data_IF_334389809294
#
_entry.id   IF_334389809294
#
_cell.length_a   1.000
_cell.length_b   1.000
_cell.length_c   1.000
_cell.angle_alpha   90.00
_cell.angle_beta   90.00
_cell.angle_gamma   90.00
#
_symmetry.space_group_name_H-M   'P 1'
#
loop_
_entity.id
_entity.type
_entity.pdbx_description
1 polymer ?
#
# COMPACT_ATOMS: atom_id res chain seq x y z
N UNK A 1 8.00 18.86 4.50
CA UNK A 1 8.25 17.38 4.12
C UNK A 1 7.83 17.37 3.18
N UNK A 2 8.84 17.23 1.88
CA UNK A 2 7.70 16.54 0.58
C UNK A 2 8.03 14.81 1.00
N UNK A 3 6.97 14.23 0.46
CA UNK A 3 6.74 12.37 0.44
C UNK A 3 6.58 12.83 -1.24
N UNK A 4 7.37 11.44 -1.55
CA UNK A 4 6.79 11.21 -3.42
C UNK A 4 6.28 9.54 -2.91
N UNK A 5 5.27 9.59 -3.99
CA UNK A 5 4.23 8.33 -4.13
C UNK A 5 4.62 7.72 -5.51
N UNK A 6 5.30 6.56 -5.54
CA UNK A 6 6.02 6.13 -6.97
C UNK A 6 4.91 4.54 -7.05
N UNK A 7 4.66 4.95 -8.21
CA UNK A 7 3.48 3.50 -8.47
C UNK A 7 2.51 4.56 -10.03
N UNK A 8 2.01 3.07 -10.67
CA UNK A 8 0.82 4.08 -11.61
C UNK A 8 0.00 4.08 -11.07
N UNK A 9 -1.01 4.85 -11.58
CA UNK A 9 -1.89 5.94 -11.14
C UNK A 9 -2.86 4.83 -12.20
N UNK A 10 -3.57 4.38 -11.82
CA UNK A 10 -4.95 3.32 -12.51
C UNK A 10 -6.59 3.83 -12.66
N UNK A 11 -7.08 3.09 -13.62
CA UNK A 11 -8.48 3.05 -13.73
C UNK A 11 -9.09 1.70 -14.07
N UNK A 12 -9.70 1.63 -12.57
CA UNK A 12 -10.18 0.03 -12.33
C UNK A 12 -11.37 -0.03 -12.37
N UNK A 13 -11.62 -1.42 -13.11
CA UNK A 13 -13.22 -2.52 -13.49
C UNK A 13 -13.46 -3.13 -12.06
N UNK A 14 -14.13 -2.42 -10.98
CA UNK A 14 -14.64 -3.14 -9.93
C UNK A 14 -16.26 -3.68 -9.91
N UNK A 15 -16.30 -5.10 -10.33
CA UNK A 15 -17.06 -5.97 -10.15
C UNK A 15 -17.83 -6.59 -9.08
N UNK A 16 -18.70 -5.99 -8.41
CA UNK A 16 -19.90 -6.62 -7.67
C UNK A 16 -20.87 -7.86 -8.19
N UNK A 17 -21.09 -8.18 -7.60
CA UNK A 17 -22.86 -9.15 -7.89
C UNK A 17 -23.24 -8.35 -8.70
N UNK A 18 -23.86 -7.14 -8.28
CA UNK A 18 -25.11 -6.22 -8.45
C UNK A 18 -25.02 -5.24 -8.88
N UNK A 19 -23.57 -4.66 -9.31
CA UNK A 19 -23.03 -3.64 -10.31
C UNK A 19 -21.67 -3.68 -10.71
N UNK A 20 -21.49 -2.77 -11.47
CA UNK A 20 -19.73 -2.42 -11.90
C UNK A 20 -19.48 -1.11 -11.71
N UNK A 21 -18.34 -0.52 -11.14
CA UNK A 21 -18.08 0.65 -11.30
C UNK A 21 -16.66 0.58 -12.60
N UNK A 22 -16.03 1.88 -12.80
CA UNK A 22 -15.29 2.28 -13.05
C UNK A 22 -14.35 3.38 -12.14
N UNK A 23 -13.35 3.29 -11.28
CA UNK A 23 -13.21 3.94 -10.40
C UNK A 23 -11.37 4.42 -10.64
N UNK A 24 -10.76 5.50 -9.87
CA UNK A 24 -9.49 5.74 -9.99
C UNK A 24 -8.96 4.78 -9.08
N UNK A 25 -7.68 4.77 -9.17
CA UNK A 25 -7.16 3.87 -8.43
C UNK A 25 -5.37 4.07 -8.03
N UNK A 26 -4.54 3.21 -8.21
CA UNK A 26 -3.14 3.50 -7.88
C UNK A 26 -2.89 3.89 -7.15
N UNK A 27 -1.72 3.84 -6.39
CA UNK A 27 -1.13 4.35 -5.18
C UNK A 27 -1.12 5.58 -4.84
N UNK A 28 -0.68 6.41 -5.85
CA UNK A 28 -0.55 7.84 -6.30
C UNK A 28 -2.04 8.49 -5.50
N UNK A 29 -2.82 7.64 -6.15
CA UNK A 29 -4.18 8.02 -5.70
C UNK A 29 -4.34 7.99 -4.36
N UNK A 30 -4.44 6.29 -3.58
CA UNK A 30 -4.97 5.64 -2.26
C UNK A 30 -3.90 6.37 -1.17
N UNK A 31 -3.02 6.39 -1.52
CA UNK A 31 -1.53 6.45 -0.60
C UNK A 31 -1.55 8.57 -0.36
N UNK A 32 -1.31 9.15 -1.49
CA UNK A 32 -1.42 10.21 -2.06
C UNK A 32 -2.95 11.01 -1.28
N UNK A 33 -4.43 10.89 -1.16
CA UNK A 33 -5.16 11.17 -0.26
C UNK A 33 -4.92 11.21 0.80
N UNK A 34 -4.52 10.18 1.30
CA UNK A 34 -4.34 10.14 2.38
C UNK A 34 -3.43 10.62 3.18
N UNK A 35 -2.02 11.34 3.07
CA UNK A 35 -1.40 11.87 2.70
C UNK A 35 -1.74 13.09 2.89
N UNK A 36 -2.41 13.84 2.18
CA UNK A 36 -3.04 14.97 2.37
C UNK A 36 -4.02 15.20 2.68
N UNK A 37 -5.14 14.16 3.41
CA UNK A 37 -6.17 14.29 4.23
C UNK A 37 -5.28 14.37 5.48
N UNK A 38 -4.37 14.16 6.00
CA UNK A 38 -3.42 14.45 7.52
C UNK A 38 -2.92 15.82 7.23
N UNK A 39 -2.87 16.38 6.36
CA UNK A 39 -2.28 17.40 6.22
C UNK A 39 -1.05 17.76 5.80
N UNK A 40 -0.59 16.80 4.46
CA UNK A 40 0.56 16.98 3.20
C UNK A 40 0.65 16.75 2.17
N UNK A 41 0.74 17.52 1.03
CA UNK A 41 0.16 17.29 -0.15
C UNK A 41 1.50 16.26 -0.44
N UNK A 42 1.23 15.32 -1.00
CA UNK A 42 2.62 14.50 -1.45
C UNK A 42 2.81 14.99 -3.16
N UNK A 43 3.39 14.08 -3.62
CA UNK A 43 3.90 14.46 -5.32
C UNK A 43 3.90 13.31 -5.41
N UNK A 44 2.89 12.55 -7.02
CA UNK A 44 2.98 11.31 -7.77
C UNK A 44 4.09 11.17 -8.60
N UNK A 45 5.12 10.16 -8.66
CA UNK A 45 6.04 10.18 -9.97
C UNK A 45 5.07 8.63 -10.42
N UNK A 46 4.61 9.01 -11.58
CA UNK A 46 3.36 7.98 -12.34
C UNK A 46 3.76 8.46 -13.57
N UNK A 47 3.08 7.27 -14.54
CA UNK A 47 2.36 7.43 -16.11
C UNK A 47 1.15 6.99 -16.16
N UNK A 48 0.40 8.34 -17.02
CA UNK A 48 -1.17 7.87 -17.56
C UNK A 48 -0.78 7.77 -19.07
N UNK A 49 -1.65 7.05 -19.67
CA UNK A 49 -1.90 6.84 -21.36
C UNK A 49 -2.68 8.01 -21.72
N UNK A 50 -2.71 8.62 -22.77
CA UNK A 50 -3.73 9.60 -23.04
C UNK A 50 -5.09 9.13 -23.35
N UNK A 51 -5.67 8.18 -22.72
CA UNK A 51 -7.02 7.68 -22.34
C UNK A 51 -6.99 7.74 -21.05
N UNK A 52 -6.33 8.47 -20.15
CA UNK A 52 -6.54 8.97 -18.69
C UNK A 52 -8.17 10.08 -18.66
N UNK A 53 -8.91 9.85 -17.87
CA UNK A 53 -10.13 10.62 -17.62
C UNK A 53 -10.00 11.90 -16.95
N UNK A 54 -10.23 12.61 -17.96
CA UNK A 54 -10.00 14.45 -17.41
C UNK A 54 -10.63 14.76 -16.02
N UNK A 55 -11.75 14.36 -15.43
CA UNK A 55 -12.22 14.36 -14.77
C UNK A 55 -11.32 13.87 -12.89
N UNK A 56 -10.90 12.33 -13.20
CA UNK A 56 -9.65 12.20 -12.10
C UNK A 56 -8.59 12.94 -12.24
N UNK A 57 -7.92 13.29 -13.57
CA UNK A 57 -6.87 13.79 -13.64
C UNK A 57 -6.98 15.67 -12.68
N UNK A 58 -8.29 16.37 -13.12
CA UNK A 58 -8.65 17.23 -12.47
C UNK A 58 -9.04 17.40 -10.84
N UNK A 59 -9.64 16.26 -10.14
CA UNK A 59 -9.43 15.50 -8.91
C UNK A 59 -8.61 15.70 -8.25
N UNK A 60 -7.41 14.74 -9.05
CA UNK A 60 -5.71 14.38 -8.39
C UNK A 60 -5.40 15.62 -8.05
N UNK A 61 -5.02 16.66 -9.04
CA UNK A 61 -3.84 17.78 -9.21
C UNK A 61 -4.81 18.66 -7.83
N UNK A 62 -5.46 18.72 -7.36
CA UNK A 62 -5.93 19.40 -6.12
C UNK A 62 -5.65 18.95 -5.10
N UNK A 63 -5.28 17.68 -4.79
CA UNK A 63 -4.74 17.11 -3.21
C UNK A 63 -3.36 16.27 -3.67
N UNK A 64 -2.82 15.98 -4.81
CA UNK A 64 -1.56 15.25 -5.19
C UNK A 64 -0.87 16.13 -5.96
N UNK A 65 0.54 16.72 -6.12
CA UNK A 65 1.19 17.11 -7.15
C UNK A 65 1.81 16.21 -8.15
N UNK A 66 1.15 16.55 -9.46
CA UNK A 66 1.36 15.56 -10.60
C UNK A 66 2.00 16.18 -11.84
N UNK A 67 3.18 16.58 -10.80
CA UNK A 67 4.13 17.55 -12.42
C UNK A 67 5.16 16.76 -12.25
N UNK A 68 5.12 15.45 -12.05
CA UNK A 68 5.87 14.19 -12.15
C UNK A 68 5.58 12.67 -12.33
N UNK A 69 4.25 13.48 -13.26
CA UNK A 69 3.15 12.20 -13.78
C UNK A 69 3.44 12.85 -14.75
N UNK A 70 3.73 11.33 -15.92
CA UNK A 70 3.86 11.38 -17.42
C UNK A 70 2.44 11.24 -17.70
N UNK A 71 1.48 12.12 -19.18
CA UNK A 71 0.93 11.70 -19.85
C UNK A 71 1.41 10.99 -21.09
N UNK A 72 1.03 9.68 -22.00
CA UNK A 72 1.79 9.57 -23.15
C UNK A 72 0.84 8.93 -23.96
N UNK A 73 0.89 10.08 -25.18
CA UNK A 73 -0.09 9.89 -25.98
C UNK A 73 -0.21 8.46 -26.85
N UNK A 74 -1.00 8.20 -27.07
CA UNK A 74 -1.22 6.62 -27.94
C UNK A 74 -1.09 5.42 -26.80
N UNK A 75 -0.80 5.76 -25.52
CA UNK A 75 -0.81 4.72 -24.58
C UNK A 75 -1.93 4.44 -23.84
N UNK A 76 -2.07 3.54 -23.41
CA UNK A 76 -3.46 3.30 -22.64
C UNK A 76 -2.97 3.35 -21.01
N UNK A 77 -3.69 3.75 -20.15
CA UNK A 77 -3.57 3.61 -18.57
C UNK A 77 -3.53 2.32 -18.09
N UNK A 78 -2.85 2.20 -16.83
CA UNK A 78 -2.83 0.65 -16.39
C UNK A 78 -4.27 0.46 -15.85
N UNK A 79 -4.60 -0.53 -16.19
CA UNK A 79 -6.33 -1.19 -15.42
C UNK A 79 -6.04 -2.28 -15.02
N UNK A 80 -6.86 -2.19 -14.25
CA UNK A 80 -7.52 -3.67 -13.29
C UNK A 80 -8.52 -3.57 -13.63
N UNK A 81 -9.24 -5.31 -13.74
CA UNK A 81 -10.50 -5.97 -13.50
C UNK A 81 -10.44 -6.43 -11.94
N UNK A 82 -11.37 -6.19 -10.93
CA UNK A 82 -11.36 -6.26 -10.06
C UNK A 82 -13.08 -7.08 -9.56
N UNK A 83 -12.80 -8.56 -9.21
CA UNK A 83 -14.17 -9.38 -9.18
C UNK A 83 -14.11 -9.67 -7.92
N UNK A 84 -14.89 -8.97 -7.49
CA UNK A 84 -15.54 -9.79 -5.93
C UNK A 84 -16.26 -10.50 -5.35
N UNK A 85 -16.22 -11.42 -4.73
CA UNK A 85 -16.54 -12.41 -4.62
C UNK A 85 -17.16 -12.64 -2.87
N UNK A 86 -18.08 -12.11 -2.18
CA UNK A 86 -17.95 -11.64 -0.73
C UNK A 86 -16.73 -11.40 -1.03
N UNK A 87 -15.70 -11.87 0.53
CA UNK A 87 -14.78 -11.18 1.28
C UNK A 87 -13.66 -11.32 -0.18
N UNK A 88 -13.96 -12.50 -1.13
CA UNK A 88 -12.57 -12.80 -1.93
C UNK A 88 -12.48 -12.14 -2.96
N UNK A 89 -11.41 -11.69 -3.63
CA UNK A 89 -11.13 -10.78 -4.99
C UNK A 89 -10.43 -11.45 -6.02
N UNK A 90 -10.82 -11.73 -7.23
CA UNK A 90 -9.76 -11.96 -8.30
C UNK A 90 -9.28 -10.85 -8.75
N UNK A 91 -8.02 -10.69 -9.32
CA UNK A 91 -7.67 -9.51 -9.79
C UNK A 91 -7.13 -9.77 -11.29
N UNK A 92 -7.38 -8.97 -12.18
CA UNK A 92 -6.63 -9.30 -13.97
C UNK A 92 -6.77 -7.63 -14.43
N UNK A 93 -4.93 -7.79 -14.86
CA UNK A 93 -4.17 -6.72 -15.35
C UNK A 93 -4.88 -6.91 -16.86
N UNK A 94 -6.12 -5.76 -17.11
CA UNK A 94 -6.37 -5.10 -18.60
C UNK A 94 -5.33 -4.84 -19.54
N UNK A 95 -4.33 -3.85 -18.88
CA UNK A 95 -3.49 -2.87 -19.72
C UNK A 95 -2.97 -2.70 -18.48
N UNK A 96 -1.45 -2.11 -18.94
CA UNK A 96 -0.10 -2.00 -18.71
C UNK A 96 -0.17 -0.43 -19.20
N UNK A 97 0.48 0.69 -18.88
CA UNK A 97 0.73 1.33 -19.20
C UNK A 97 2.71 1.69 -19.03
N UNK A 98 3.34 2.36 -19.76
CA UNK A 98 4.66 2.54 -20.18
C UNK A 98 5.57 2.75 -18.38
N UNK A 99 6.50 1.96 -18.72
CA UNK A 99 7.50 1.59 -17.82
C UNK A 99 7.84 3.49 -17.24
N UNK A 100 7.98 3.65 -16.03
CA UNK A 100 8.69 4.50 -15.71
C UNK A 100 10.21 4.63 -15.14
N UNK A 101 10.45 5.33 -16.63
CA UNK A 101 12.65 4.95 -16.33
C UNK A 101 13.03 6.11 -15.90
N UNK A 102 12.22 7.36 -15.01
CA UNK A 102 13.07 8.30 -14.74
C UNK A 102 12.49 8.42 -13.45
N UNK A 103 13.42 9.09 -12.25
CA UNK A 103 12.49 9.66 -11.08
C UNK A 103 13.49 10.67 -11.14
N UNK A 104 12.55 11.93 -10.15
CA UNK A 104 13.17 13.26 -9.89
C UNK A 104 14.00 13.17 -9.20
N UNK A 105 15.60 14.16 -9.45
CA UNK A 105 16.82 14.20 -8.27
C UNK A 105 16.52 14.71 -6.96
N UNK A 106 17.12 14.26 -5.72
CA UNK A 106 16.43 15.12 -4.45
C UNK A 106 15.32 14.46 -3.82
N UNK A 107 14.86 13.41 -4.06
CA UNK A 107 14.31 12.63 -2.95
C UNK A 107 14.82 12.67 -1.71
N UNK A 108 13.70 13.35 -0.96
CA UNK A 108 14.05 12.67 0.60
C UNK A 108 13.39 11.74 1.14
N UNK A 109 11.88 11.63 0.78
CA UNK A 109 11.31 10.64 1.41
C UNK A 109 10.26 10.19 0.20
N UNK A 110 10.26 9.22 0.59
CA UNK A 110 9.48 8.10 -0.68
C UNK A 110 8.63 7.36 -0.40
N UNK A 111 7.42 6.54 -0.91
CA UNK A 111 6.86 5.57 -0.78
C UNK A 111 7.01 5.04 -2.15
N UNK A 112 7.61 3.73 -2.23
CA UNK A 112 7.78 2.59 -3.62
C UNK A 112 6.58 1.66 -3.80
N UNK A 113 5.41 1.68 -3.84
CA UNK A 113 4.74 0.61 -4.40
C UNK A 113 4.17 0.86 -6.13
N UNK A 114 4.74 -0.11 -6.86
CA UNK A 114 4.51 -0.72 -7.69
C UNK A 114 3.06 -0.97 -7.95
N UNK A 115 2.01 -1.53 -8.93
CA UNK A 115 1.25 -2.09 -9.11
C UNK A 115 1.08 -3.20 -10.38
N UNK A 116 2.21 -2.87 -11.15
CA UNK A 116 2.62 -4.27 -12.19
C UNK A 116 3.67 -4.23 -12.95
N UNK A 117 4.88 -3.79 -12.13
CA UNK A 117 6.01 -3.98 -12.32
C UNK A 117 6.43 -2.73 -13.59
N UNK A 118 6.20 -1.65 -13.53
CA UNK A 118 6.03 -0.47 -14.08
C UNK A 118 7.43 0.50 -13.44
N UNK A 119 8.59 -0.03 -12.94
CA UNK A 119 10.19 0.14 -12.80
C UNK A 119 10.46 -0.57 -11.93
N UNK A 120 12.14 -0.99 -11.88
CA UNK A 120 12.80 -1.82 -12.07
C UNK A 120 12.98 -1.94 -10.60
N UNK A 121 13.65 -2.77 -9.11
CA UNK A 121 13.79 -2.54 -8.19
C UNK A 121 15.05 -2.07 -8.08
N UNK A 122 16.09 -1.10 -8.83
CA UNK A 122 17.11 -0.39 -8.82
C UNK A 122 16.37 0.96 -8.46
N UNK A 123 15.21 1.54 -8.38
CA UNK A 123 14.35 2.71 -7.25
C UNK A 123 14.93 2.28 -5.83
N UNK A 124 15.12 1.13 -5.03
CA UNK A 124 14.79 1.11 -4.12
C UNK A 124 16.40 1.07 -3.65
N UNK A 125 17.29 0.97 -4.48
CA UNK A 125 19.24 1.22 -4.08
C UNK A 125 19.56 2.41 -4.14
N UNK A 126 18.37 3.50 -4.09
CA UNK A 126 19.16 4.97 -4.27
C UNK A 126 19.18 5.64 -2.96
N UNK A 127 19.83 6.51 -2.43
CA UNK A 127 19.62 7.14 -1.09
C UNK A 127 18.73 8.20 -1.07
N UNK A 128 18.14 7.32 -0.05
CA UNK A 128 16.64 8.66 0.93
C UNK A 128 16.90 8.74 2.02
N UNK A 129 16.16 10.18 2.59
CA UNK A 129 15.74 9.76 4.26
C UNK A 129 15.36 8.90 4.54
N UNK A 130 13.79 8.36 4.05
CA UNK A 130 13.46 7.42 4.61
C UNK A 130 12.91 6.70 2.92
N UNK A 131 13.04 5.73 3.13
CA UNK A 131 12.08 4.75 1.98
C UNK A 131 11.04 3.87 2.38
N UNK A 132 9.68 4.05 2.42
CA UNK A 132 8.77 2.75 2.40
C UNK A 132 8.51 1.75 0.89
N UNK A 133 8.01 1.15 1.45
CA UNK A 133 8.16 0.07 0.32
C UNK A 133 7.00 -0.95 0.44
N UNK A 134 6.32 -1.40 -0.15
CA UNK A 134 4.82 -1.91 -0.70
C UNK A 134 4.88 -2.75 -1.86
N UNK A 135 5.52 -3.84 -2.15
CA UNK A 135 6.41 -4.35 -3.10
C UNK A 135 4.94 -5.18 -3.97
N UNK A 136 3.78 -4.73 -3.91
CA UNK A 136 2.59 -5.83 -4.72
C UNK A 136 3.22 -5.70 -6.04
N UNK A 137 3.14 -4.82 -6.68
CA UNK A 137 3.42 -5.05 -8.41
C UNK A 137 4.98 -5.80 -8.19
N UNK A 138 6.21 -5.69 -8.00
CA UNK A 138 6.95 -6.77 -8.10
C UNK A 138 7.00 -7.85 -7.22
N UNK A 139 5.56 -8.17 -6.92
CA UNK A 139 5.35 -10.08 -6.67
C UNK A 139 4.36 -10.22 -7.32
N UNK A 140 3.50 -9.68 -8.47
CA UNK A 140 2.82 -9.56 -9.49
C UNK A 140 3.16 -10.16 -10.75
N UNK A 141 2.49 -11.65 -11.03
CA UNK A 141 2.83 -12.15 -12.26
C UNK A 141 1.66 -11.77 -12.95
N UNK A 142 0.96 -11.71 -14.74
CA UNK A 142 -0.22 -12.22 -15.01
C UNK A 142 0.04 -13.38 -16.33
N UNK A 143 -1.48 -14.11 -15.64
CA UNK A 143 -1.20 -15.11 -16.43
C UNK A 143 -1.85 -14.52 -17.95
N UNK A 144 -1.97 -16.03 -18.83
CA UNK A 144 -2.64 -15.43 -20.30
C UNK A 144 -4.17 -14.85 -20.76
N UNK A 145 -4.16 -14.65 -19.26
CA UNK A 145 -5.64 -14.24 -19.30
C UNK A 145 -5.76 -12.79 -18.46
N UNK A 146 -4.66 -12.26 -18.69
CA UNK A 146 -4.07 -11.48 -17.62
C UNK A 146 -4.40 -10.97 -15.81
N UNK A 147 -4.65 -12.59 -15.44
CA UNK A 147 -5.04 -12.91 -13.92
C UNK A 147 -3.77 -12.57 -12.66
N UNK A 148 -3.66 -11.98 -12.14
CA UNK A 148 -3.03 -11.72 -11.15
C UNK A 148 -2.44 -13.02 -10.69
N UNK A 149 -1.08 -13.25 -10.62
CA UNK A 149 -0.96 -14.69 -9.91
C UNK A 149 0.80 -14.18 -8.94
N UNK A 150 0.52 -14.81 -8.17
CA UNK A 150 1.42 -14.27 -6.78
C UNK A 150 2.93 -14.72 -6.97
N UNK A 151 4.22 -14.23 -7.13
CA UNK A 151 5.41 -15.04 -7.33
C UNK A 151 6.21 -14.65 -6.47
N UNK A 152 7.65 -15.66 -6.28
CA UNK A 152 8.67 -15.11 -5.39
C UNK A 152 9.85 -14.54 -6.14
N UNK A 153 9.84 -12.88 -5.94
CA UNK A 153 10.73 -11.87 -6.99
C UNK A 153 12.28 -11.88 -6.18
N UNK A 154 13.53 -12.85 -6.80
CA UNK A 154 14.61 -13.18 -5.92
C UNK A 154 15.75 -11.91 -6.10
N UNK A 155 15.43 -10.94 -6.88
CA UNK A 155 15.80 -9.43 -7.47
C UNK A 155 15.61 -8.67 -6.07
N UNK A 156 14.01 -8.69 -5.66
CA UNK A 156 14.08 -7.80 -4.52
C UNK A 156 14.20 -8.24 -3.07
N UNK A 157 14.26 -9.27 -2.90
CA UNK A 157 15.39 -9.76 -1.64
C UNK A 157 16.73 -9.31 -1.48
N UNK A 158 17.13 -8.86 -2.56
CA UNK A 158 18.44 -8.52 -2.67
C UNK A 158 18.55 -6.66 -1.94
N UNK A 159 17.10 -6.12 -2.34
CA UNK A 159 17.33 -5.00 -2.42
C UNK A 159 16.27 -4.28 -1.19
N UNK A 160 15.99 -4.86 -0.32
CA UNK A 160 15.47 -5.38 1.01
C UNK A 160 15.90 -4.74 1.69
N UNK A 161 17.35 -4.48 1.97
CA UNK A 161 18.52 -3.78 3.09
C UNK A 161 18.29 -2.23 3.19
N UNK A 162 17.89 -1.67 1.90
CA UNK A 162 18.09 -0.66 1.77
C UNK A 162 16.60 0.34 2.67
N UNK A 163 15.53 -0.36 2.92
CA UNK A 163 14.12 -0.11 3.08
C UNK A 163 14.14 0.16 4.72
N UNK A 164 13.67 1.41 4.48
CA UNK A 164 13.20 1.87 6.21
C UNK A 164 12.06 1.25 6.51
N UNK A 165 11.22 1.25 5.83
CA UNK A 165 9.14 0.91 6.35
C UNK A 165 9.27 -0.14 5.02
N UNK A 166 9.43 -1.55 5.39
CA UNK A 166 8.64 -2.67 4.63
C UNK A 166 6.95 -2.94 4.79
N UNK A 167 6.07 -2.55 3.93
CA UNK A 167 4.54 -3.36 4.61
C UNK A 167 4.64 -4.42 3.38
N UNK A 168 3.98 -5.20 3.75
CA UNK A 168 3.34 -6.63 3.11
C UNK A 168 2.17 -6.90 3.85
N UNK A 169 1.37 -7.95 2.76
CA UNK A 169 0.58 -8.79 3.38
C UNK A 169 0.97 -10.31 3.41
N UNK A 170 0.22 -10.99 4.31
CA UNK A 170 0.68 -12.06 4.57
C UNK A 170 0.80 -12.92 3.37
N UNK A 171 -0.28 -12.98 2.25
CA UNK A 171 0.42 -13.45 1.20
C UNK A 171 0.90 -13.23 0.29
N UNK A 172 1.57 -11.95 0.35
CA UNK A 172 2.79 -11.97 -0.38
C UNK A 172 4.21 -12.08 0.26
N UNK A 173 4.18 -11.95 1.79
CA UNK A 173 5.28 -12.28 2.47
C UNK A 173 5.55 -13.77 2.63
N UNK A 174 4.31 -14.70 2.45
CA UNK A 174 4.52 -16.01 1.78
C UNK A 174 4.85 -16.39 0.85
N UNK A 175 4.32 -15.59 -0.44
CA UNK A 175 4.97 -15.66 -1.87
C UNK A 175 6.71 -15.30 -2.22
N UNK A 176 7.10 -14.19 -1.40
CA UNK A 176 8.66 -13.88 -1.51
C UNK A 176 9.30 -14.76 -0.59
N UNK A 177 9.31 -14.87 0.24
CA UNK A 177 10.21 -15.47 1.39
C UNK A 177 9.42 -17.50 1.49
N UNK A 178 8.40 -17.82 1.34
CA UNK A 178 8.01 -19.09 1.78
C UNK A 178 7.58 -19.25 3.19
N UNK A 179 7.93 -20.67 3.28
CA UNK A 179 7.44 -20.65 5.04
C UNK A 179 8.31 -20.13 5.89
N UNK A 180 9.67 -19.99 6.20
CA UNK A 180 10.45 -18.71 6.52
C UNK A 180 10.15 -17.54 6.45
N UNK A 181 8.79 -17.12 6.33
CA UNK A 181 8.34 -15.50 6.10
C UNK A 181 8.82 -14.85 7.31
N UNK A 182 8.48 -15.62 8.27
CA UNK A 182 8.17 -14.95 9.74
C UNK A 182 9.76 -14.32 10.21
N UNK A 183 10.40 -15.76 10.20
CA UNK A 183 12.20 -15.41 10.58
C UNK A 183 12.42 -14.62 9.43
N UNK A 184 12.62 -14.27 8.14
CA UNK A 184 12.83 -13.42 7.19
C UNK A 184 11.75 -11.84 7.70
N UNK A 185 10.87 -11.88 8.13
CA UNK A 185 10.93 -10.56 8.44
C UNK A 185 11.34 -9.82 10.25
N UNK A 186 11.35 -10.74 10.95
CA UNK A 186 11.99 -10.30 12.10
C UNK A 186 13.69 -10.06 11.84
N UNK A 187 14.34 -10.91 10.51
CA UNK A 187 15.74 -10.69 10.17
C UNK A 187 15.66 -9.44 9.89
N UNK A 188 14.59 -9.08 9.00
CA UNK A 188 14.78 -7.30 8.35
C UNK A 188 14.52 -6.26 9.72
N UNK A 189 13.77 -6.70 10.61
CA UNK A 189 13.60 -5.46 11.61
C UNK A 189 14.62 -5.97 12.32
N UNK A 190 15.63 -6.63 12.60
CA UNK A 190 17.02 -6.40 13.08
C UNK A 190 17.58 -5.63 12.60
N UNK A 191 17.46 -5.50 11.58
CA UNK A 191 18.64 -4.60 10.42
C UNK A 191 18.23 -3.31 10.92
N UNK A 192 17.21 -2.88 11.39
CA UNK A 192 16.15 -1.41 11.53
C UNK A 192 15.37 -1.47 10.53
N UNK A 193 14.65 -2.05 9.97
CA UNK A 193 13.53 -1.68 8.75
C UNK A 193 12.35 -1.96 9.89
N UNK A 194 11.67 -0.88 9.77
CA UNK A 194 9.75 -1.31 10.72
C UNK A 194 9.38 -1.98 9.51
N UNK A 195 8.45 -3.05 10.10
CA UNK A 195 7.87 -4.11 8.81
C UNK A 195 6.54 -4.03 9.11
N UNK A 196 5.40 -3.78 8.90
CA UNK A 196 4.03 -3.91 8.60
C UNK A 196 3.52 -5.18 7.82
N UNK A 197 3.63 -5.81 8.74
CA UNK A 197 2.44 -6.93 7.96
C UNK A 197 1.16 -7.26 7.82
N UNK A 198 0.24 -6.88 6.85
CA UNK A 198 -1.14 -6.99 6.92
C UNK A 198 -1.58 -8.32 7.18
N UNK A 199 -2.61 -8.14 7.69
CA UNK A 199 -3.61 -9.37 8.22
C UNK A 199 -5.57 -9.10 7.43
N UNK A 200 -5.43 -8.34 6.96
CA UNK A 200 -6.96 -7.96 6.15
C UNK A 200 -7.71 -7.41 7.02
N UNK A 201 -8.94 -7.70 7.10
CA UNK A 201 -9.53 -6.89 8.40
C UNK A 201 -9.29 -7.03 9.46
N UNK A 202 -8.48 -8.36 9.57
CA UNK A 202 -7.70 -8.34 11.42
C UNK A 202 -7.04 -7.35 12.04
N UNK A 203 -6.53 -6.63 10.62
CA UNK A 203 -5.19 -5.13 11.09
C UNK A 203 -3.78 -5.38 10.88
N UNK A 204 -2.62 -5.40 11.75
CA UNK A 204 -1.50 -5.25 11.25
C UNK A 204 -0.20 -5.92 12.69
N UNK A 205 0.57 -6.54 11.76
CA UNK A 205 1.74 -7.10 13.17
C UNK A 205 3.11 -6.64 12.63
N UNK A 206 3.47 -5.40 13.28
CA UNK A 206 4.36 -4.70 13.36
C UNK A 206 5.43 -5.49 13.67
N UNK A 207 6.79 -5.43 13.35
CA UNK A 207 7.88 -5.82 13.80
C UNK A 207 8.92 -4.53 13.99
N UNK A 208 9.47 -3.95 14.92
CA UNK A 208 10.60 -3.30 14.47
C UNK A 208 11.25 -3.60 16.42
N UNK A 209 12.39 -2.76 16.19
CA UNK A 209 13.53 -3.09 17.39
C UNK A 209 12.67 -3.41 18.71
N UNK A 210 11.93 -2.76 19.21
CA UNK A 210 11.40 -3.02 20.53
C UNK A 210 10.81 -4.49 20.20
N UNK A 211 10.59 -4.99 19.40
CA UNK A 211 9.54 -6.52 19.44
C UNK A 211 8.04 -6.36 18.30
N UNK A 212 8.14 -7.58 18.37
CA UNK A 212 6.58 -7.53 17.65
C UNK A 212 5.24 -7.12 18.50
N UNK A 213 4.30 -6.55 17.47
CA UNK A 213 3.22 -5.97 18.22
C UNK A 213 1.60 -6.33 17.22
N UNK A 214 1.18 -6.81 17.99
CA UNK A 214 -0.27 -6.82 17.00
C UNK A 214 -1.03 -5.34 17.23
N UNK A 215 -1.21 -4.45 16.30
CA UNK A 215 -2.47 -3.99 16.28
C UNK A 215 -3.65 -4.30 15.34
N UNK A 216 -4.69 -4.33 16.32
CA UNK A 216 -6.12 -4.38 15.79
C UNK A 216 -6.80 -3.81 14.32
N UNK A 217 -6.90 -4.38 13.46
CA UNK A 217 -8.01 -3.20 13.02
C UNK A 217 -9.54 -2.50 13.00
N UNK A 218 -9.53 -1.58 13.14
CA UNK A 218 -10.69 -0.73 13.56
C UNK A 218 -12.05 -1.74 12.61
N UNK A 219 -13.05 -1.64 13.83
CA UNK A 219 -14.31 -2.74 13.14
C UNK A 219 -15.07 -1.77 12.50
N UNK A 220 -15.32 -2.06 11.03
CA UNK A 220 -16.05 -1.25 9.86
C UNK A 220 -16.74 -2.12 9.02
N UNK A 221 -17.30 -1.46 8.10
CA UNK A 221 -18.41 -2.27 6.94
C UNK A 221 -17.50 -1.88 5.82
N UNK A 222 -16.84 -3.20 5.21
CA UNK A 222 -16.22 -2.60 4.42
C UNK A 222 -16.75 -2.77 2.99
N UNK A 223 -17.34 -1.54 2.07
CA UNK A 223 -17.87 -1.70 0.62
C UNK A 223 -16.84 -2.48 -0.08
N UNK A 224 -15.76 -1.70 -0.22
CA UNK A 224 -14.27 -2.04 -1.02
C UNK A 224 -13.45 -2.07 -0.43
N UNK A 225 -12.31 -3.24 -0.25
CA UNK A 225 -10.70 -3.80 0.31
C UNK A 225 -10.13 -2.87 0.05
N UNK A 226 -9.98 -2.44 -1.21
CA UNK A 226 -9.27 -1.80 -2.29
C UNK A 226 -8.22 -1.52 -1.97
N UNK A 227 -7.12 -0.51 -1.89
CA UNK A 227 -6.25 0.62 -1.32
C UNK A 227 -6.53 0.58 0.40
N UNK A 228 -6.87 -0.24 0.72
CA UNK A 228 -6.14 -0.43 2.37
C UNK A 228 -4.67 -0.29 3.21
N UNK A 229 -4.13 -1.47 2.52
CA UNK A 229 -3.01 -1.16 1.81
C UNK A 229 -2.30 0.25 1.91
N UNK A 230 -2.31 0.47 0.60
CA UNK A 230 -1.90 2.14 0.43
C UNK A 230 -2.53 3.18 1.62
N UNK A 231 -3.80 3.23 1.78
CA UNK A 231 -4.04 3.94 2.88
C UNK A 231 -3.19 3.65 4.48
N UNK A 232 -3.08 3.00 4.70
CA UNK A 232 -2.30 2.04 5.94
C UNK A 232 -0.80 2.72 5.50
N UNK A 233 -0.33 2.59 4.20
CA UNK A 233 0.82 3.25 4.21
C UNK A 233 1.11 4.95 4.44
N UNK A 234 -0.15 5.54 3.51
CA UNK A 234 -0.08 7.35 3.96
C UNK A 234 -0.02 6.85 5.11
N UNK A 235 -0.89 6.49 5.98
CA UNK A 235 -1.39 7.16 7.59
C UNK A 235 0.09 6.64 8.05
N UNK A 236 0.70 5.41 8.35
CA UNK A 236 2.04 5.20 8.49
C UNK A 236 3.16 6.10 8.45
N UNK A 237 3.24 6.13 6.91
CA UNK A 237 4.06 7.45 6.82
C UNK A 237 4.47 8.48 7.15
N UNK A 238 2.82 9.57 7.63
CA UNK A 238 3.00 10.56 7.28
C UNK A 238 3.64 11.21 9.47
N UNK A 239 2.70 9.42 9.94
CA UNK A 239 2.48 9.71 11.50
C UNK A 239 3.84 9.51 11.55
N UNK A 240 4.51 7.97 11.15
CA UNK A 240 6.17 8.12 11.49
C UNK A 240 7.51 8.99 11.43
N UNK A 241 6.70 9.72 9.91
CA UNK A 241 7.93 11.01 9.84
C UNK A 241 7.86 11.96 10.86
N UNK A 242 7.07 12.18 11.45
CA UNK A 242 6.16 13.12 12.18
C UNK A 242 6.43 12.97 14.08
N UNK A 243 6.28 11.74 14.09
CA UNK A 243 6.34 11.42 16.12
C UNK A 243 6.91 10.44 16.08
N UNK A 244 7.69 9.85 14.93
CA UNK A 244 8.60 8.39 15.59
C UNK A 244 8.09 7.67 15.88
N UNK A 245 6.88 7.56 16.70
CA UNK A 245 6.36 6.10 17.17
C UNK A 245 5.99 5.34 16.27
N UNK A 246 6.32 3.73 16.37
CA UNK A 246 5.85 3.34 15.32
C UNK A 246 4.45 2.35 15.58
N UNK A 247 4.16 2.62 16.60
CA UNK A 247 2.99 1.75 16.84
C UNK A 247 1.78 2.78 16.73
N UNK A 248 1.86 4.05 17.62
CA UNK A 248 1.16 5.07 16.46
C UNK A 248 0.71 5.26 15.15
N UNK A 249 1.77 5.46 15.04
CA UNK A 249 1.85 5.43 13.06
C UNK A 249 1.10 4.30 12.47
N UNK A 250 0.99 2.96 13.33
CA UNK A 250 0.65 1.93 12.89
C UNK A 250 -0.92 1.87 13.56
N UNK A 251 -1.15 2.43 14.31
CA UNK A 251 -2.80 2.52 15.13
C UNK A 251 -3.38 3.52 14.00
N UNK A 252 -2.77 4.74 13.46
CA UNK A 252 -3.30 5.71 12.59
C UNK A 252 -2.85 5.49 10.60
N UNK A 253 -2.32 3.89 10.74
CA UNK A 253 -2.31 3.55 9.40
C UNK A 253 -3.07 2.82 9.40
N UNK A 254 -3.85 2.19 10.62
CA UNK A 254 -5.45 1.32 10.29
C UNK A 254 -6.37 2.15 10.73
N UNK A 255 -5.66 2.81 11.44
CA UNK A 255 -7.66 4.12 11.04
C UNK A 255 -7.75 4.55 9.49
N UNK A 256 -7.13 4.81 8.88
CA UNK A 256 -6.64 5.39 7.66
C UNK A 256 -7.44 4.74 7.06
N UNK A 257 -6.78 3.13 6.86
CA UNK A 257 -7.44 2.12 6.03
C UNK A 257 -8.79 1.69 6.35
N UNK A 258 -9.44 1.39 7.68
CA UNK A 258 -10.65 1.63 8.20
C UNK A 258 -12.12 2.49 7.43
N UNK A 259 -11.38 3.91 7.50
CA UNK A 259 -12.62 4.66 6.35
C UNK A 259 -11.91 4.87 5.28
N UNK A 260 -10.95 4.37 4.25
CA UNK A 260 -10.68 4.08 2.94
C UNK A 260 -11.38 3.32 2.45
N UNK A 261 -11.90 2.08 3.56
CA UNK A 261 -12.46 0.32 2.22
C UNK A 261 -14.22 0.81 3.11
N UNK A 262 -14.46 1.85 3.52
CA UNK A 262 -16.12 1.98 3.86
C UNK A 262 -16.68 2.50 2.25
N UNK A 263 -16.17 3.51 1.57
CA UNK A 263 -16.57 3.76 0.39
C UNK A 263 -15.41 3.03 -0.97
N UNK A 264 -16.51 2.92 -2.23
CA UNK A 264 -15.56 2.65 -3.64
C UNK A 264 -14.59 3.82 -4.08
N UNK A 265 -13.42 3.62 -4.38
CA UNK A 265 -12.20 4.20 -4.92
C UNK A 265 -11.29 5.31 -3.83
N UNK A 266 -10.29 5.84 -4.56
CA UNK A 266 -9.77 6.58 -3.37
C UNK A 266 -10.51 7.79 -3.36
N UNK A 267 -11.07 8.38 -2.01
CA UNK A 267 -11.55 9.53 -1.62
C UNK A 267 -10.58 10.54 -0.25
N UNK A 268 -10.77 11.40 -0.26
CA UNK A 268 -10.72 12.22 1.46
C UNK A 268 -11.54 11.75 2.37
N UNK A 269 -10.52 11.26 3.13
CA UNK A 269 -11.04 10.63 4.72
C UNK A 269 -10.86 12.13 5.89
N UNK A 270 -11.58 11.87 6.79
CA UNK A 270 -11.61 12.86 7.69
C UNK A 270 -10.38 12.73 8.80
N UNK A 271 -9.79 13.81 8.96
CA UNK A 271 -8.63 13.37 9.71
C UNK A 271 -9.05 13.79 11.44
N UNK A 272 -9.98 14.04 12.01
CA UNK A 272 -10.58 13.64 13.16
C UNK A 272 -10.61 12.35 13.27
N UNK A 273 -11.47 11.95 12.56
CA UNK A 273 -12.19 11.06 12.60
C UNK A 273 -10.92 9.95 12.77
N UNK A 274 -10.02 9.52 11.40
CA UNK A 274 -9.16 9.38 11.93
C UNK A 274 -7.91 8.98 13.36
N UNK A 275 -7.88 10.31 13.43
CA UNK A 275 -7.51 10.26 14.82
C UNK A 275 -7.76 9.64 16.26
N UNK A 276 -9.15 10.01 16.12
CA UNK A 276 -10.34 9.31 17.11
C UNK A 276 -10.62 7.40 17.20
N UNK A 277 -10.14 7.17 15.66
CA UNK A 277 -9.86 5.64 15.89
C UNK A 277 -8.93 5.20 15.99
N UNK A 278 -7.80 6.37 15.58
CA UNK A 278 -6.24 5.89 16.34
C UNK A 278 -6.31 5.52 17.37
N UNK A 279 -6.89 6.39 18.53
CA UNK A 279 -6.53 6.01 19.76
C UNK A 279 -7.09 4.51 20.69
N UNK A 280 -8.17 4.60 20.09
CA UNK A 280 -9.11 3.31 20.01
C UNK A 280 -8.07 2.21 19.97
N UNK A 281 -7.26 2.30 18.80
CA UNK A 281 -7.08 1.25 17.97
C UNK A 281 -5.41 1.06 18.98
N UNK A 282 -4.66 1.95 18.99
CA UNK A 282 -3.60 2.13 20.12
C UNK A 282 -3.91 1.57 21.53
N UNK A 283 -4.71 1.89 21.63
CA UNK A 283 -5.01 0.82 23.46
C UNK A 283 -5.27 -0.16 23.37
N UNK A 284 -5.25 -0.46 22.26
CA UNK A 284 -5.97 -2.47 22.39
C UNK A 284 -4.17 -3.27 21.77
N UNK A 285 -3.17 -2.19 21.41
CA UNK A 285 -2.45 -3.09 20.68
C UNK A 285 -1.79 -3.82 21.98
N UNK A 286 -1.28 -4.73 21.50
CA UNK A 286 -0.29 -5.57 22.45
C UNK A 286 0.66 -6.66 21.84
N UNK A 287 2.09 -6.70 22.62
CA UNK A 287 3.55 -7.79 22.31
C UNK A 287 3.32 -8.73 21.76
N UNK A 288 3.24 -9.61 20.87
CA UNK A 288 3.69 -10.45 20.57
C UNK A 288 4.74 -11.25 21.15
N UNK A 289 4.05 -12.35 22.18
CA UNK A 289 5.04 -12.99 22.97
C UNK A 289 6.31 -14.49 22.46
N UNK A 290 5.08 -14.92 21.19
CA UNK A 290 5.95 -15.77 20.84
C UNK A 290 5.20 -16.21 19.24
N UNK A 291 6.00 -17.07 18.20
CA UNK A 291 5.56 -17.35 17.24
C UNK A 291 4.11 -18.15 17.10
N UNK A 292 3.44 -18.84 18.11
CA UNK A 292 2.13 -19.79 18.40
C UNK A 292 1.28 -18.59 18.53
N UNK A 293 1.45 -17.39 19.32
CA UNK A 293 0.59 -16.54 19.71
C UNK A 293 0.21 -15.61 18.02
N UNK A 294 1.33 -15.28 17.75
CA UNK A 294 1.27 -14.81 16.22
C UNK A 294 0.46 -16.02 15.19
N UNK A 295 0.71 -17.31 15.01
CA UNK A 295 0.25 -17.62 14.29
C UNK A 295 -1.38 -17.53 14.76
N UNK A 296 -1.87 -17.56 15.92
CA UNK A 296 -3.33 -17.92 16.04
C UNK A 296 -3.89 -16.95 15.88
N UNK A 297 -3.03 -15.31 15.85
CA UNK A 297 -3.62 -14.38 15.29
C UNK A 297 -3.83 -14.71 13.71
N UNK A 298 -2.68 -14.97 13.08
CA UNK A 298 -2.74 -14.87 11.42
C UNK A 298 -3.94 -15.83 10.88
N UNK A 299 -4.43 -17.14 12.12
CA UNK A 299 -4.97 -18.48 10.98
C UNK A 299 -5.95 -18.83 12.03
N UNK A 300 -6.70 -17.54 13.15
CA UNK A 300 -7.64 -18.05 13.97
C UNK A 300 -9.08 -17.89 12.56
N UNK A 301 -9.25 -19.04 12.53
CA UNK A 301 -10.39 -18.97 11.37
C UNK A 301 -11.82 -18.20 11.85
N UNK A 302 -12.20 -17.10 11.04
CA UNK A 302 -13.58 -16.70 11.35
C UNK A 302 -15.06 -18.02 11.13
N UNK A 303 -15.42 -18.28 12.38
CA UNK A 303 -16.76 -19.62 12.95
C UNK A 303 -17.76 -18.39 11.94
#
# INVERSE_FOLDING_TARGET
MRIFVAGHITVDEIVFSSRTLVSLGGPPSYTGLTLYSLGVKPYAISAVGGDFPLNYWEFLREYVDLSHVSIVPGAETTRFKLVYNGERRELYLLKRCVEILSFPEGIEYIHVSPVAQEFSTEVLKKSYEFLSLDPQGYLRRFDERGKVVLFSNKELLKSLCSVNHFRVSLREAKALFGDSWFKYLRKLSAKGTVVSLGLGNRGVVVFCEKGEYYIPAYPTTAEQSTGAGDAYAGGFIYTYLTEEDVLWASAVGCAAASLMVEKPGPHIIDRNEVIERSHLIYSRHHRILSEEVLNKIAFIKVS
#
